data_IF_800726989487
#
_entry.id   IF_800726989487
#
_cell.length_a   1.000
_cell.length_b   1.000
_cell.length_c   1.000
_cell.angle_alpha   90.00
_cell.angle_beta   90.00
_cell.angle_gamma   90.00
#
_symmetry.space_group_name_H-M   'P 1'
#
loop_
_entity.id
_entity.type
_entity.pdbx_description
1 polymer ?
#
# COMPACT_ATOMS: atom_id res chain seq x y z
N UNK A 1 27.32 11.30 -1.93
CA UNK A 1 26.31 10.57 -1.65
C UNK A 1 25.30 11.61 -0.57
N UNK A 2 24.40 12.19 -1.50
CA UNK A 2 23.80 12.91 -0.71
C UNK A 2 22.27 12.09 -0.25
N UNK A 3 22.40 12.24 0.81
CA UNK A 3 21.05 11.65 1.52
C UNK A 3 20.57 13.30 1.14
N UNK A 4 19.29 13.07 0.46
CA UNK A 4 18.45 14.20 0.48
C UNK A 4 17.65 14.14 2.22
N UNK A 5 17.47 15.20 2.93
CA UNK A 5 17.09 15.02 3.76
C UNK A 5 15.35 14.93 3.39
N UNK A 6 14.94 13.75 4.16
CA UNK A 6 13.40 13.35 3.67
C UNK A 6 12.54 14.28 4.08
N UNK A 7 12.29 15.48 2.66
CA UNK A 7 10.95 16.17 2.37
C UNK A 7 9.88 15.54 2.71
N UNK A 8 8.64 15.88 3.11
CA UNK A 8 7.19 15.15 3.40
C UNK A 8 7.36 14.66 1.96
N UNK A 9 6.73 13.67 2.44
CA UNK A 9 6.46 12.37 1.48
C UNK A 9 5.64 12.66 -0.44
N UNK A 10 4.56 13.61 0.06
CA UNK A 10 3.94 14.78 -0.88
C UNK A 10 4.56 14.97 -2.11
N UNK A 11 5.59 16.00 -1.20
CA UNK A 11 6.75 16.75 -2.05
C UNK A 11 7.35 15.73 -2.93
N UNK A 12 8.08 14.86 -2.30
CA UNK A 12 8.75 13.84 -3.46
C UNK A 12 8.15 13.52 -4.28
N UNK A 13 6.63 12.95 -3.98
CA UNK A 13 5.61 12.61 -5.25
C UNK A 13 5.20 13.46 -6.56
N UNK A 14 5.98 14.77 -6.02
CA UNK A 14 5.53 15.66 -7.45
C UNK A 14 6.96 15.86 -8.05
N UNK A 15 7.81 15.61 -7.13
CA UNK A 15 9.22 15.69 -8.33
C UNK A 15 9.76 14.40 -9.33
N UNK A 16 8.60 12.82 -8.86
CA UNK A 16 9.58 11.92 -9.28
C UNK A 16 8.95 12.08 -10.55
N UNK A 17 10.29 11.67 -11.67
CA UNK A 17 9.88 11.33 -12.87
C UNK A 17 8.78 10.65 -13.28
N UNK A 18 8.14 10.56 -14.83
CA UNK A 18 6.98 9.54 -15.36
C UNK A 18 7.53 9.15 -16.88
N UNK A 19 8.85 8.99 -16.66
CA UNK A 19 9.55 8.25 -17.89
C UNK A 19 9.16 6.84 -18.36
N UNK A 20 8.04 6.14 -17.98
CA UNK A 20 7.34 5.30 -18.66
C UNK A 20 7.89 3.72 -17.91
N UNK A 21 8.81 3.78 -16.67
CA UNK A 21 9.09 2.92 -16.44
C UNK A 21 8.21 1.74 -15.58
N UNK A 22 8.14 0.67 -15.27
CA UNK A 22 7.42 -0.13 -14.59
C UNK A 22 7.18 0.09 -13.38
N UNK A 23 6.21 0.15 -12.55
CA UNK A 23 6.21 0.19 -10.91
C UNK A 23 5.21 -1.19 -10.76
N UNK A 24 5.44 -1.44 -9.19
CA UNK A 24 4.83 -2.37 -8.77
C UNK A 24 3.81 -1.60 -7.43
N UNK A 25 2.38 -1.91 -7.50
CA UNK A 25 1.67 -1.66 -6.12
C UNK A 25 2.16 -2.42 -4.84
N UNK A 26 2.47 -2.00 -3.51
CA UNK A 26 2.50 -2.85 -2.46
C UNK A 26 1.30 -2.28 -1.57
N UNK A 27 0.04 -3.38 -1.22
CA UNK A 27 -0.65 -2.95 0.06
C UNK A 27 -0.66 -3.80 1.20
N UNK A 28 0.07 -3.30 2.01
CA UNK A 28 0.25 -3.58 3.59
C UNK A 28 -1.36 -3.80 4.44
N UNK A 29 -1.71 -5.04 4.68
CA UNK A 29 -2.58 -5.62 5.37
C UNK A 29 -1.82 -5.96 6.24
N UNK A 30 -2.18 -5.42 7.75
CA UNK A 30 -1.78 -5.49 9.17
C UNK A 30 -2.13 -6.43 9.64
N UNK A 31 -3.36 -7.20 9.46
CA UNK A 31 -4.49 -8.28 10.02
C UNK A 31 -3.20 -9.64 10.22
N UNK A 32 -3.45 -10.59 11.67
CA UNK A 32 -3.55 -11.99 11.79
C UNK A 32 -3.79 -12.44 12.28
N UNK A 33 -4.28 -13.62 11.74
CA UNK A 33 -5.33 -14.92 12.66
C UNK A 33 -4.39 -15.29 14.08
N UNK A 34 -3.22 -14.80 14.09
CA UNK A 34 -1.91 -15.55 14.77
C UNK A 34 -1.01 -14.75 15.00
N UNK A 35 -0.63 -14.30 16.35
CA UNK A 35 1.14 -13.96 16.38
C UNK A 35 1.91 -14.67 16.16
N UNK A 36 2.84 -15.30 15.41
CA UNK A 36 3.86 -16.15 15.37
C UNK A 36 4.80 -15.27 15.63
N UNK A 37 5.99 -16.38 17.04
CA UNK A 37 7.20 -15.66 17.53
C UNK A 37 8.00 -15.08 16.80
N UNK A 38 8.03 -15.90 15.75
CA UNK A 38 9.42 -15.25 14.62
C UNK A 38 9.18 -14.69 13.64
N UNK A 39 7.51 -13.89 13.70
CA UNK A 39 7.39 -13.24 12.38
C UNK A 39 8.00 -11.61 13.08
N UNK A 40 8.59 -10.80 11.62
CA UNK A 40 9.22 -9.54 12.23
C UNK A 40 8.53 -8.58 11.17
N UNK A 41 7.08 -8.50 10.55
CA UNK A 41 6.29 -8.07 9.87
C UNK A 41 5.82 -7.05 10.86
N UNK A 42 4.98 -5.72 10.50
CA UNK A 42 4.46 -4.79 10.97
C UNK A 42 3.15 -5.34 11.03
N UNK A 43 2.56 -6.01 12.01
CA UNK A 43 1.09 -6.36 11.93
C UNK A 43 0.44 -6.57 13.57
N UNK A 44 -0.70 -6.75 13.39
CA UNK A 44 -2.04 -6.46 14.41
C UNK A 44 -2.88 -8.04 14.77
N UNK A 45 -2.86 -8.57 15.86
CA UNK A 45 -3.34 -9.34 16.14
C UNK A 45 -4.94 -9.26 16.51
N UNK A 46 -5.69 -8.71 15.10
CA UNK A 46 -6.92 -7.85 15.12
C UNK A 46 -7.75 -9.06 13.86
N UNK A 47 -9.11 -8.48 13.81
CA UNK A 47 -9.58 -8.85 12.83
C UNK A 47 -9.62 -7.63 11.73
N UNK A 48 -9.69 -7.95 10.74
CA UNK A 48 -9.62 -6.52 9.95
C UNK A 48 -11.00 -5.56 10.07
N UNK A 49 -10.94 -4.54 10.21
CA UNK A 49 -12.42 -3.59 10.22
C UNK A 49 -13.06 -3.59 8.93
N UNK A 50 -14.46 -3.77 9.10
CA UNK A 50 -15.35 -3.75 7.72
C UNK A 50 -14.84 -2.63 6.26
N UNK A 51 -14.31 -1.42 7.10
CA UNK A 51 -14.31 -0.49 6.58
C UNK A 51 -12.62 0.24 6.22
N UNK A 52 -11.97 -1.04 6.11
CA UNK A 52 -10.48 -1.26 5.64
C UNK A 52 -9.99 -1.48 4.67
N UNK A 53 -11.00 -1.97 3.85
CA UNK A 53 -10.95 -1.48 2.17
C UNK A 53 -11.42 -0.52 1.77
N UNK A 54 -12.36 0.27 2.26
CA UNK A 54 -13.06 1.68 2.26
C UNK A 54 -11.44 2.42 2.20
N UNK A 55 -10.96 2.38 3.27
CA UNK A 55 -9.89 3.12 3.35
C UNK A 55 -8.43 2.96 2.58
N UNK A 56 -8.31 2.03 2.00
CA UNK A 56 -7.48 1.26 0.98
C UNK A 56 -7.90 2.46 -0.11
N UNK A 57 -8.77 2.17 -0.27
CA UNK A 57 -9.24 2.76 -1.83
C UNK A 57 -9.25 4.54 -1.86
N UNK A 58 -9.16 4.87 -0.42
CA UNK A 58 -9.52 5.98 -0.37
C UNK A 58 -7.98 6.75 0.02
N UNK A 59 -6.76 5.78 0.46
CA UNK A 59 -5.79 6.24 0.34
C UNK A 59 -5.25 6.27 -1.48
N UNK A 60 -5.84 5.23 -2.24
CA UNK A 60 -5.19 4.89 -3.58
C UNK A 60 -5.94 6.30 -4.31
N UNK A 61 -6.50 6.41 -3.86
CA UNK A 61 -7.78 7.87 -4.63
C UNK A 61 -7.03 8.99 -4.35
N UNK A 62 -6.34 9.26 -3.57
CA UNK A 62 -6.07 10.76 -2.48
C UNK A 62 -4.49 10.43 -3.80
N UNK A 63 -3.94 9.75 -3.52
CA UNK A 63 -2.26 9.41 -4.33
C UNK A 63 -2.51 8.90 -5.36
N UNK A 64 -3.80 9.08 -6.17
CA UNK A 64 -4.05 9.33 -7.60
C UNK A 64 -3.65 10.74 -8.17
N UNK A 65 -3.81 11.79 -7.00
CA UNK A 65 -4.27 13.19 -7.62
C UNK A 65 -2.77 13.36 -7.80
N UNK A 66 -1.67 12.66 -7.28
CA UNK A 66 -0.04 13.35 -7.99
C UNK A 66 0.04 12.57 -9.51
N UNK A 67 0.71 13.37 -9.86
CA UNK A 67 1.26 12.92 -11.53
C UNK A 67 1.66 11.74 -11.67
N UNK A 68 3.10 11.39 -11.11
CA UNK A 68 3.77 10.11 -10.34
C UNK A 68 3.19 9.09 -10.36
N UNK A 69 1.60 9.33 -9.62
CA UNK A 69 0.92 8.04 -9.35
C UNK A 69 -0.02 7.54 -10.81
N UNK A 70 -0.57 8.80 -10.94
CA UNK A 70 -1.79 8.91 -12.10
C UNK A 70 -1.27 8.41 -13.27
N UNK A 71 0.31 8.62 -13.88
CA UNK A 71 0.65 8.09 -15.14
C UNK A 71 1.54 7.06 -15.07
N UNK A 72 1.69 6.41 -13.99
CA UNK A 72 2.50 5.07 -13.62
C UNK A 72 1.81 4.04 -14.28
N UNK A 73 2.53 3.21 -14.97
CA UNK A 73 2.70 2.35 -15.66
C UNK A 73 2.98 0.59 -14.44
N UNK A 74 1.87 0.24 -14.11
CA UNK A 74 1.94 -0.68 -13.19
C UNK A 74 2.11 -2.21 -13.49
N UNK A 75 2.48 -2.91 -13.32
CA UNK A 75 3.28 -4.01 -14.04
C UNK A 75 2.62 -5.30 -13.16
N UNK A 76 2.54 -4.88 -11.75
CA UNK A 76 1.76 -5.93 -10.62
C UNK A 76 1.26 -5.28 -9.20
N UNK A 77 1.00 -5.84 -8.42
CA UNK A 77 -0.11 -5.52 -7.29
C UNK A 77 0.43 -6.69 -6.12
N UNK A 78 1.29 -5.99 -5.16
CA UNK A 78 1.53 -7.54 -4.08
C UNK A 78 0.68 -6.88 -2.76
N UNK A 79 0.26 -7.56 -2.20
CA UNK A 79 -0.69 -7.95 -0.66
C UNK A 79 0.10 -8.75 -0.22
N UNK A 80 0.54 -7.89 1.36
CA UNK A 80 1.29 -8.23 2.10
C UNK A 80 1.08 -8.50 3.86
N UNK A 81 2.74 -8.10 4.36
CA UNK A 81 2.18 -7.45 5.57
C UNK A 81 2.15 -9.32 6.71
N UNK A 82 0.77 -8.60 7.41
CA UNK A 82 0.06 -10.02 8.39
C UNK A 82 -0.39 -10.70 7.35
N UNK A 83 -1.87 -11.20 7.07
CA UNK A 83 -2.15 -12.37 6.54
C UNK A 83 -3.39 -11.36 5.46
N UNK A 84 -3.23 -11.16 4.17
CA UNK A 84 -3.76 -10.60 3.07
C UNK A 84 -5.22 -11.83 2.99
N UNK A 85 -5.15 -12.82 2.88
CA UNK A 85 -6.75 -13.41 3.02
C UNK A 85 -6.88 -13.57 4.41
N UNK A 86 -6.90 -12.56 5.62
CA UNK A 86 -7.37 -12.41 6.72
C UNK A 86 -9.08 -11.49 6.32
N UNK A 87 -8.70 -10.50 4.76
CA UNK A 87 -9.94 -9.66 4.08
C UNK A 87 -10.64 -10.62 3.64
N UNK A 88 -11.86 -10.23 3.58
CA UNK A 88 -13.05 -11.12 3.48
C UNK A 88 -12.87 -10.95 1.30
N UNK A 89 -13.25 -12.20 0.38
CA UNK A 89 -13.36 -12.23 -0.32
C UNK A 89 -14.31 -10.64 -1.44
N UNK A 90 -15.17 -9.97 -0.83
CA UNK A 90 -15.53 -8.90 -1.25
C UNK A 90 -14.74 -7.65 -0.80
N UNK A 91 -14.43 -8.02 0.08
CA UNK A 91 -12.98 -6.59 0.76
C UNK A 91 -11.88 -6.64 -0.33
N UNK A 92 -11.45 -7.65 -0.44
CA UNK A 92 -10.33 -7.81 -1.91
C UNK A 92 -10.76 -7.60 -3.05
N UNK A 93 -12.31 -7.55 -3.29
CA UNK A 93 -12.64 -7.50 -4.76
C UNK A 93 -13.10 -6.21 -4.85
N UNK A 94 -12.89 -5.35 -3.70
CA UNK A 94 -13.34 -3.46 -3.79
C UNK A 94 -11.87 -3.24 -4.04
N UNK A 95 -10.55 -3.40 -3.00
CA UNK A 95 -9.79 -3.24 -3.30
C UNK A 95 -8.98 -2.95 -4.79
#
# INVERSE_FOLDING_TARGET
MLVTPITDFTTRLQEMPTNGQPRTIYIHTPFCTHNCTFCNLNRRRERPPEEYADLIVREIKTYAAYRYVSEGRYDAIYFGGGTPTSLSPKALQKI
#
